data_IF_078259998409
#
_entry.id   IF_078259998409
#
_cell.length_a   1.000
_cell.length_b   1.000
_cell.length_c   1.000
_cell.angle_alpha   90.00
_cell.angle_beta   90.00
_cell.angle_gamma   90.00
#
_symmetry.space_group_name_H-M   'P 1'
#
loop_
_entity.id
_entity.type
_entity.pdbx_description
1 polymer ?
#
# COMPACT_ATOMS: atom_id res chain seq x y z
N UNK A 1 12.00 3.11 -6.42
CA UNK A 1 11.60 2.62 -5.29
C UNK A 1 9.76 2.23 -5.63
N UNK A 2 9.69 0.72 -5.49
CA UNK A 2 8.64 0.46 -5.51
C UNK A 2 8.40 -0.41 -3.92
N UNK A 3 7.45 0.15 -3.20
CA UNK A 3 6.64 -0.51 -1.56
C UNK A 3 7.96 -1.16 -1.07
N UNK A 4 9.17 0.23 -1.06
CA UNK A 4 10.37 -0.05 -0.23
C UNK A 4 10.55 1.08 0.93
N UNK A 5 9.79 1.93 0.67
CA UNK A 5 10.08 3.71 1.65
C UNK A 5 9.16 2.97 2.98
N UNK A 6 8.02 2.72 2.87
CA UNK A 6 7.67 2.23 4.16
C UNK A 6 8.29 1.65 5.05
N UNK A 7 9.35 0.48 4.78
CA UNK A 7 10.22 -0.36 5.28
C UNK A 7 11.52 0.06 6.06
N UNK A 8 11.67 1.96 5.66
CA UNK A 8 13.02 1.96 6.19
C UNK A 8 12.53 2.93 7.15
N UNK A 9 13.63 2.49 7.85
CA UNK A 9 13.69 3.22 9.45
C UNK A 9 13.95 4.92 9.03
N UNK A 10 14.46 5.32 8.53
CA UNK A 10 15.37 6.83 8.21
C UNK A 10 14.62 7.33 6.70
N UNK A 11 13.77 7.35 5.96
CA UNK A 11 12.95 7.45 4.97
C UNK A 11 13.48 8.47 4.41
N UNK A 12 14.42 9.49 5.39
CA UNK A 12 14.49 11.29 4.59
C UNK A 12 16.32 10.57 4.64
N UNK A 13 16.82 10.37 4.69
CA UNK A 13 18.14 9.40 4.82
C UNK A 13 18.31 9.07 3.42
N UNK A 14 17.75 8.20 3.07
CA UNK A 14 17.11 7.35 2.12
C UNK A 14 16.98 8.68 0.51
N UNK A 15 15.88 9.28 1.28
CA UNK A 15 15.48 10.07 -0.23
C UNK A 15 16.99 11.46 -0.63
N UNK A 16 17.69 11.66 0.41
CA UNK A 16 18.30 12.72 0.35
C UNK A 16 19.94 11.68 -0.69
N UNK A 17 19.79 10.11 -0.56
CA UNK A 17 20.95 10.12 -1.14
C UNK A 17 20.69 9.46 -2.06
N UNK A 18 19.44 8.75 -2.74
CA UNK A 18 18.35 8.86 -4.27
C UNK A 18 18.83 10.39 -4.51
N UNK A 19 18.35 11.19 -3.77
CA UNK A 19 18.78 12.20 -4.40
C UNK A 19 20.06 12.64 -5.06
N UNK A 20 21.06 12.40 -3.96
CA UNK A 20 22.35 12.24 -4.37
C UNK A 20 22.97 11.71 -5.71
N UNK A 21 22.55 10.60 -5.90
CA UNK A 21 23.00 9.75 -6.75
C UNK A 21 22.00 10.85 -8.26
N UNK A 22 20.97 10.88 -8.43
CA UNK A 22 20.03 10.94 -9.29
C UNK A 22 20.41 12.32 -10.00
N UNK A 23 21.02 12.20 -11.07
CA UNK A 23 21.41 14.00 -12.10
C UNK A 23 20.60 15.12 -12.02
N UNK A 24 21.05 16.28 -12.10
CA UNK A 24 19.90 17.52 -12.04
C UNK A 24 18.88 17.13 -13.34
N UNK A 25 17.42 17.38 -12.90
CA UNK A 25 16.48 17.59 -13.70
C UNK A 25 16.01 15.97 -13.91
N UNK A 26 16.74 15.03 -13.35
CA UNK A 26 16.63 14.04 -13.36
C UNK A 26 15.23 13.49 -12.19
N UNK A 27 14.68 12.08 -13.09
CA UNK A 27 13.52 11.67 -11.98
C UNK A 27 13.29 10.49 -11.07
N UNK A 28 12.65 10.58 -10.14
CA UNK A 28 13.09 9.09 -9.31
C UNK A 28 11.42 8.76 -9.12
N UNK A 29 10.86 7.70 -8.99
CA UNK A 29 9.87 6.91 -9.01
C UNK A 29 9.47 6.28 -7.92
N UNK A 30 8.37 6.88 -6.97
CA UNK A 30 8.39 5.70 -5.53
C UNK A 30 6.80 5.52 -5.57
N UNK A 31 6.45 4.31 -5.39
CA UNK A 31 5.31 3.83 -5.09
C UNK A 31 5.54 3.20 -3.33
N UNK A 32 4.18 3.39 -2.32
CA UNK A 32 4.14 2.94 -0.77
C UNK A 32 2.37 2.97 -0.64
N UNK A 33 2.41 2.13 -0.06
CA UNK A 33 0.68 2.47 0.74
C UNK A 33 0.49 3.84 0.58
N UNK A 34 -1.10 4.25 0.80
CA UNK A 34 -1.82 5.69 1.11
C UNK A 34 -2.39 5.38 2.63
N UNK A 35 -1.67 6.04 3.19
CA UNK A 35 -2.12 6.10 4.97
C UNK A 35 -3.60 6.75 4.62
N UNK A 36 -4.29 8.00 3.50
CA UNK A 36 -5.34 8.51 3.54
C UNK A 36 -6.42 7.41 2.29
N UNK A 37 -5.65 6.73 1.78
CA UNK A 37 -6.20 5.94 0.62
C UNK A 37 -7.90 5.44 1.07
N UNK A 38 -8.60 4.97 0.29
CA UNK A 38 -9.96 4.27 0.43
C UNK A 38 -10.09 3.09 1.79
N UNK A 39 -8.87 2.29 1.59
CA UNK A 39 -8.91 1.25 2.16
C UNK A 39 -8.53 1.39 3.85
N UNK A 40 -7.62 2.22 4.00
CA UNK A 40 -7.16 3.08 5.52
C UNK A 40 -8.59 3.58 6.28
N UNK A 41 -9.24 4.10 5.34
CA UNK A 41 -10.58 4.92 5.82
C UNK A 41 -11.65 3.73 6.48
N UNK A 42 -11.91 2.91 5.33
CA UNK A 42 -13.10 2.04 5.12
C UNK A 42 -12.99 0.95 6.34
N UNK A 43 -11.64 0.13 6.29
CA UNK A 43 -10.85 -0.82 7.20
C UNK A 43 -10.76 -0.36 8.58
N UNK A 44 -10.03 0.66 8.50
CA UNK A 44 -9.22 1.42 9.98
C UNK A 44 -8.26 0.26 10.28
N UNK A 45 -8.45 0.38 11.71
CA UNK A 45 -6.93 -0.55 12.33
C UNK A 45 -7.01 -2.21 11.30
N UNK A 46 -8.18 -2.88 10.53
CA UNK A 46 -7.92 -3.79 10.03
C UNK A 46 -7.26 -3.86 8.73
N UNK A 47 -6.81 -2.13 7.99
CA UNK A 47 -6.36 -2.18 6.81
C UNK A 47 -5.19 -2.95 6.98
N UNK A 48 -5.06 -3.93 5.59
CA UNK A 48 -3.53 -4.99 5.36
C UNK A 48 -2.42 -4.16 5.02
N UNK A 49 -2.81 -3.25 4.73
CA UNK A 49 -1.17 -2.48 4.22
C UNK A 49 -0.49 -1.60 5.65
N UNK A 50 -1.40 -1.90 6.71
CA UNK A 50 -0.46 -1.25 8.13
C UNK A 50 0.48 -2.25 7.98
N UNK A 51 0.20 -3.59 7.97
CA UNK A 51 1.16 -4.78 8.21
C UNK A 51 2.40 -4.55 9.38
N UNK A 52 1.98 -4.14 10.60
CA UNK A 52 2.94 -4.17 11.79
C UNK A 52 3.30 -5.09 11.91
N UNK A 53 4.76 -5.76 12.41
CA UNK A 53 6.40 -4.13 12.15
C UNK A 53 6.41 -4.39 11.11
N UNK A 54 6.82 -4.79 10.29
CA UNK A 54 7.11 -4.41 8.20
C UNK A 54 7.55 -3.08 7.93
N UNK A 55 6.32 -2.43 8.21
CA UNK A 55 5.71 -1.15 7.81
C UNK A 55 6.29 -0.21 8.78
N UNK A 56 7.08 0.79 8.95
CA UNK A 56 7.58 1.45 9.68
C UNK A 56 7.09 2.68 9.63
N UNK A 57 6.98 2.90 8.27
CA UNK A 57 6.36 4.43 7.85
C UNK A 57 4.98 4.47 7.10
N UNK A 58 4.25 5.62 7.15
CA UNK A 58 2.99 6.15 6.41
C UNK A 58 2.91 6.60 6.17
N UNK A 59 2.64 7.10 4.42
CA UNK A 59 2.91 7.90 4.24
C UNK A 59 1.43 8.29 3.26
N UNK A 60 1.77 10.18 3.03
CA UNK A 60 0.60 10.51 2.65
C UNK A 60 1.11 11.42 1.15
N UNK A 61 -0.06 11.96 0.62
CA UNK A 61 0.20 13.25 -0.24
C UNK A 61 1.35 14.30 0.24
N UNK A 62 0.58 14.35 1.37
CA UNK A 62 1.06 15.67 2.38
C UNK A 62 2.93 15.78 2.69
N UNK A 63 2.28 13.82 3.68
CA UNK A 63 4.11 14.04 3.85
C UNK A 63 5.05 13.55 3.08
N UNK A 64 5.10 12.81 2.10
CA UNK A 64 5.81 12.90 1.18
C UNK A 64 6.46 13.82 0.56
N UNK A 65 5.21 14.91 0.34
CA UNK A 65 5.97 16.11 -0.76
C UNK A 65 6.80 17.10 0.58
N UNK A 66 6.45 17.27 1.85
CA UNK A 66 7.36 17.49 2.97
C UNK A 66 8.71 16.69 2.82
N UNK A 67 8.38 15.65 2.88
CA UNK A 67 9.87 14.73 2.63
C UNK A 67 10.65 14.66 1.40
N UNK A 68 9.93 14.96 0.11
CA UNK A 68 10.52 14.97 -1.01
C UNK A 68 11.64 16.38 -1.02
N UNK A 69 11.06 17.86 -0.45
CA UNK A 69 11.45 19.03 -0.35
C UNK A 69 12.47 19.04 0.55
N UNK A 70 12.20 18.56 1.55
CA UNK A 70 13.47 18.34 2.49
C UNK A 70 14.58 17.74 2.37
N UNK A 71 14.67 16.78 0.78
CA UNK A 71 15.66 15.85 0.67
C UNK A 71 16.43 16.58 -0.63
N UNK A 72 15.58 17.79 -1.04
CA UNK A 72 15.88 18.40 -2.60
C UNK A 72 15.33 18.01 -4.13
N UNK A 73 14.47 17.23 -3.45
CA UNK A 73 13.69 16.58 -4.45
C UNK A 73 12.08 17.45 -4.71
N UNK A 74 11.96 17.38 -5.90
CA UNK A 74 10.35 17.81 -5.61
C UNK A 74 9.32 16.97 -6.24
N UNK A 75 7.98 17.07 -6.10
CA UNK A 75 6.50 16.37 -6.40
C UNK A 75 6.61 16.89 -7.45
N UNK A 76 6.71 16.02 -8.97
CA UNK A 76 6.17 16.42 -9.93
C UNK A 76 4.91 16.29 -10.32
N UNK A 77 4.59 14.44 -10.29
CA UNK A 77 3.17 13.86 -10.34
C UNK A 77 3.19 13.36 -9.34
N UNK A 78 2.16 13.20 -8.57
CA UNK A 78 1.33 12.10 -7.73
C UNK A 78 -0.08 11.17 -8.51
N UNK A 79 -0.12 9.85 -8.30
CA UNK A 79 -1.26 9.45 -9.01
C UNK A 79 -1.75 8.36 -7.74
N UNK A 80 -2.60 7.80 -7.87
CA UNK A 80 -3.11 6.98 -6.66
C UNK A 80 -3.75 5.81 -7.83
N UNK A 81 -3.21 4.30 -7.29
CA UNK A 81 -3.63 3.41 -7.85
C UNK A 81 -3.75 2.24 -6.63
N UNK A 82 -4.80 1.23 -7.05
CA UNK A 82 -5.15 -0.12 -6.08
C UNK A 82 -4.80 -1.44 -6.94
N UNK A 83 -4.67 -2.05 -6.38
CA UNK A 83 -4.22 -3.49 -7.05
C UNK A 83 -5.39 -4.14 -6.41
N UNK A 84 -6.15 -4.53 -7.76
CA UNK A 84 -7.13 -5.62 -7.27
C UNK A 84 -7.22 -6.63 -6.45
N UNK A 85 -6.27 -7.28 -6.70
CA UNK A 85 -6.03 -8.48 -5.52
C UNK A 85 -5.59 -8.20 -4.42
N UNK A 86 -5.42 -7.22 -4.01
CA UNK A 86 -5.24 -6.39 -2.48
C UNK A 86 -6.93 -6.61 -1.72
N UNK A 87 -8.12 -6.02 -2.60
CA UNK A 87 -9.05 -5.97 -2.04
C UNK A 87 -9.42 -7.82 -1.90
N UNK A 88 -9.28 -8.81 -2.73
CA UNK A 88 -9.28 -9.87 -2.14
C UNK A 88 -9.04 -10.55 -0.81
N UNK A 89 -7.12 -9.80 -1.05
CA UNK A 89 -6.68 -10.32 0.42
C UNK A 89 -6.90 -9.28 1.88
N UNK A 90 -7.18 -8.36 1.36
CA UNK A 90 -8.25 -7.45 2.75
C UNK A 90 -9.13 -8.01 3.60
N UNK A 91 -9.96 -9.10 2.82
CA UNK A 91 -11.33 -9.47 3.08
C UNK A 91 -11.29 -11.20 3.70
N UNK A 92 -9.69 -11.19 3.37
CA UNK A 92 -8.99 -12.98 3.66
C UNK A 92 -8.59 -12.49 5.14
N UNK A 93 -8.07 -11.15 5.23
CA UNK A 93 -7.15 -10.63 6.17
C UNK A 93 -8.28 -10.89 7.09
N UNK A 94 -9.48 -9.96 7.26
CA UNK A 94 -10.51 -9.92 7.93
C UNK A 94 -10.85 -11.12 8.45
N UNK A 95 -11.66 -11.82 7.75
CA UNK A 95 -11.80 -13.25 8.20
C UNK A 95 -11.21 -14.01 8.56
N UNK A 96 -9.76 -13.96 8.44
CA UNK A 96 -9.12 -14.90 9.41
C UNK A 96 -8.11 -14.04 9.85
N UNK A 97 -8.71 -13.54 10.76
CA UNK A 97 -7.89 -12.19 12.20
C UNK A 97 -8.26 -13.68 13.28
N UNK A 98 -6.94 -13.44 13.82
CA UNK A 98 -6.54 -14.31 15.24
C UNK A 98 -6.83 -13.00 16.63
N UNK A 99 -6.85 -13.41 17.63
CA UNK A 99 -7.12 -12.55 18.52
C UNK A 99 -5.51 -11.72 18.72
N UNK A 100 -5.89 -11.38 19.62
CA UNK A 100 -4.59 -10.07 19.96
C UNK A 100 -3.34 -10.66 20.62
N UNK A 101 -2.15 -10.75 19.72
CA UNK A 101 -0.68 -11.43 20.18
C UNK A 101 -0.89 -12.72 19.02
N UNK A 102 -1.76 -12.78 18.32
CA UNK A 102 -1.47 -13.76 17.18
C UNK A 102 -1.42 -13.84 15.87
N UNK A 103 -0.43 -14.43 14.99
CA UNK A 103 -0.52 -14.19 13.85
C UNK A 103 -1.00 -14.45 13.30
N UNK A 104 -1.98 -13.59 12.09
CA UNK A 104 -3.42 -14.11 11.12
C UNK A 104 -3.45 -14.83 10.81
N UNK A 105 -4.12 -15.76 10.61
CA UNK A 105 -4.16 -17.44 10.11
C UNK A 105 -3.72 -17.58 8.70
N UNK A 106 -4.13 -16.50 7.86
CA UNK A 106 -3.91 -16.60 6.24
C UNK A 106 -2.21 -16.26 6.18
N UNK A 107 -1.70 -15.69 7.47
CA UNK A 107 -0.22 -15.40 6.75
C UNK A 107 0.52 -16.78 7.30
N UNK A 108 -0.23 -18.29 7.76
CA UNK A 108 0.60 -19.13 8.34
C UNK A 108 0.75 -19.93 7.29
N UNK A 109 2.01 -20.57 6.74
CA UNK A 109 2.16 -21.45 6.05
C UNK A 109 1.77 -22.86 6.10
N UNK A 110 1.02 -23.32 5.28
CA UNK A 110 0.36 -24.65 5.48
C UNK A 110 -0.60 -24.86 6.40
N UNK A 111 -1.69 -23.65 7.11
CA UNK A 111 -2.51 -23.54 7.61
C UNK A 111 -3.69 -24.41 7.51
N UNK A 112 -4.03 -25.15 8.04
CA UNK A 112 -5.65 -25.78 7.95
C UNK A 112 -6.45 -24.88 7.87
N UNK A 113 -7.12 -25.14 7.03
CA UNK A 113 -8.54 -23.71 7.01
C UNK A 113 -10.15 -24.75 6.90
N UNK A 114 -10.79 -24.15 7.74
CA UNK A 114 -12.36 -25.10 7.70
C UNK A 114 -13.06 -25.13 6.21
N UNK A 115 -14.27 -25.73 6.09
CA UNK A 115 -14.87 -25.84 4.48
C UNK A 115 -15.04 -24.46 4.44
N UNK A 116 -16.12 -23.81 5.70
CA UNK A 116 -16.46 -22.75 5.66
C UNK A 116 -15.62 -21.33 4.53
N UNK A 117 -14.18 -21.84 6.13
CA UNK A 117 -12.96 -20.66 5.40
C UNK A 117 -12.45 -20.74 4.12
N UNK A 118 -12.85 -21.95 3.44
CA UNK A 118 -12.26 -22.51 2.54
C UNK A 118 -13.46 -21.98 0.75
N UNK A 119 -14.89 -22.21 1.37
CA UNK A 119 -15.76 -21.09 0.84
C UNK A 119 -15.48 -19.88 0.68
N UNK A 120 -15.41 -19.14 1.47
CA UNK A 120 -15.14 -17.39 1.63
C UNK A 120 -13.82 -17.20 0.53
N UNK A 121 -12.82 -17.75 0.83
CA UNK A 121 -11.57 -17.66 0.28
C UNK A 121 -12.11 -17.77 -1.05
N UNK A 122 -12.51 -18.58 -1.94
CA UNK A 122 -12.97 -19.32 -3.35
C UNK A 122 -14.28 -18.18 -3.58
N UNK A 123 -14.86 -17.82 -2.94
CA UNK A 123 -15.72 -16.75 -3.12
C UNK A 123 -15.28 -15.16 -3.55
N UNK A 124 -14.41 -15.22 -2.71
CA UNK A 124 -13.46 -13.83 -2.60
C UNK A 124 -12.85 -13.89 -4.05
N UNK A 125 -12.06 -15.07 -4.46
CA UNK A 125 -11.22 -15.19 -5.51
C UNK A 125 -12.15 -14.82 -6.99
N UNK A 126 -13.20 -16.00 -6.50
CA UNK A 126 -14.17 -15.50 -7.78
C UNK A 126 -14.38 -13.89 -8.25
N UNK A 127 -14.85 -12.77 -7.03
CA UNK A 127 -15.10 -12.13 -7.29
C UNK A 127 -13.99 -10.94 -8.09
N UNK A 128 -12.36 -11.39 -7.84
CA UNK A 128 -11.53 -11.14 -8.45
C UNK A 128 -11.78 -11.73 -9.84
N UNK A 129 -11.75 -12.92 -10.29
CA UNK A 129 -11.80 -13.06 -11.40
C UNK A 129 -12.71 -12.41 -11.96
N UNK A 130 -13.98 -12.13 -11.87
CA UNK A 130 -15.23 -11.50 -12.27
C UNK A 130 -14.82 -10.35 -12.15
N UNK A 131 -13.86 -9.43 -12.44
CA UNK A 131 -13.18 -8.00 -12.27
C UNK A 131 -14.22 -7.14 -11.53
N UNK A 132 -15.26 -8.00 -10.72
CA UNK A 132 -15.77 -6.32 -8.96
C UNK A 132 -14.95 -6.43 -8.56
N UNK A 133 -13.52 -6.81 -8.18
CA UNK A 133 -12.85 -5.79 -7.22
C UNK A 133 -12.02 -4.64 -8.36
N UNK A 134 -11.81 -5.35 -9.81
CA UNK A 134 -11.03 -4.07 -10.29
C UNK A 134 -12.12 -3.40 -10.48
N UNK A 135 -13.04 -3.23 -10.83
CA UNK A 135 -14.34 -2.28 -10.87
C UNK A 135 -14.15 -1.16 -10.06
N UNK A 136 -14.27 -1.80 -8.71
CA UNK A 136 -14.02 -0.99 -7.66
C UNK A 136 -13.43 -0.17 -6.66
N UNK A 137 -12.05 -0.87 -7.34
CA UNK A 137 -10.59 -0.33 -7.19
C UNK A 137 -10.32 0.54 -7.67
N UNK A 138 -10.99 0.91 -9.60
CA UNK A 138 -10.82 1.37 -10.46
C UNK A 138 -11.37 3.06 -9.86
N UNK A 139 -13.04 2.61 -9.83
CA UNK A 139 -13.70 3.84 -9.07
C UNK A 139 -12.92 4.38 -8.53
N UNK A 140 -12.25 4.18 -6.96
CA UNK A 140 -11.75 4.64 -6.17
C UNK A 140 -10.22 5.59 -7.05
N UNK A 141 -9.60 4.28 -7.63
CA UNK A 141 -8.29 5.50 -8.28
C UNK A 141 -8.79 6.77 -9.31
N UNK A 142 -9.79 6.44 -9.78
CA UNK A 142 -10.22 7.67 -10.33
C UNK A 142 -10.49 9.10 -9.82
N UNK A 143 -10.95 8.84 -8.15
CA UNK A 143 -11.33 9.69 -7.06
C UNK A 143 -10.27 10.13 -6.40
N UNK A 144 -9.28 9.48 -6.73
CA UNK A 144 -7.83 10.04 -6.29
C UNK A 144 -7.39 9.54 -4.75
N UNK A 145 -8.52 8.37 -4.58
CA UNK A 145 -8.29 8.05 -2.83
C UNK A 145 -7.89 6.45 -2.94
N UNK A 146 -7.10 5.49 -4.14
CA UNK A 146 -6.63 4.40 -4.30
C UNK A 146 -5.89 4.25 -3.06
N UNK A 147 -5.88 3.34 -2.34
CA UNK A 147 -4.92 2.24 -1.68
C UNK A 147 -2.68 2.46 -2.09
N UNK A 148 -2.97 2.56 -2.66
CA UNK A 148 -1.60 3.21 -3.55
C UNK A 148 -1.06 4.41 -3.91
N UNK A 149 0.17 5.30 -2.97
CA UNK A 149 -0.12 6.14 -4.14
C UNK A 149 1.50 5.78 -4.99
N UNK A 150 1.89 6.18 -6.36
CA UNK A 150 3.20 6.85 -6.89
C UNK A 150 3.06 7.91 -7.53
N UNK A 151 4.52 8.22 -6.99
CA UNK A 151 4.93 9.19 -7.07
C UNK A 151 6.12 9.79 -7.95
N UNK A 152 6.02 10.92 -8.84
CA UNK A 152 7.24 11.07 -10.04
C UNK A 152 7.96 12.20 -9.16
N UNK A 153 9.32 12.33 -8.65
CA UNK A 153 9.77 12.94 -8.35
C UNK A 153 10.83 13.19 -8.59
N UNK A 154 10.97 14.94 -9.04
CA UNK A 154 12.25 15.39 -9.67
C UNK A 154 13.58 16.19 -8.91
N UNK A 155 14.44 15.98 -9.32
CA UNK A 155 16.21 16.73 -8.51
C UNK A 155 15.93 18.30 -9.00
N UNK A 156 16.02 19.06 -8.07
CA UNK A 156 15.86 20.70 -8.54
C UNK A 156 17.15 20.66 -8.46
#
# INVERSE_FOLDING_TARGET
MDQVIEHLSDPKVSLREVAQVTKPGGSVVISTPNSNGWGSRLFGERWISWHIPYHLQFFSKKSMSIAAEKSGLVVEKTKTITNSNYLCLQWNHIKFRQPEGFTNKFWIPNQKFTRQEKIFAHAMTALNLLRVNHAITRFFDAAGFGDNLIFVLRKK
#
